data_IF_389388040718
#
_entry.id   IF_389388040718
#
_cell.length_a   1.000
_cell.length_b   1.000
_cell.length_c   1.000
_cell.angle_alpha   90.00
_cell.angle_beta   90.00
_cell.angle_gamma   90.00
#
_symmetry.space_group_name_H-M   'P 1'
#
loop_
_entity.id
_entity.type
_entity.pdbx_description
1 polymer ?
#
# COMPACT_ATOMS: atom_id res chain seq x y z
N UNK A 1 13.87 5.82 25.55
CA UNK A 1 14.73 4.43 25.17
C UNK A 1 15.51 5.40 23.90
N UNK A 2 16.96 5.67 23.65
CA UNK A 2 17.81 6.49 23.21
C UNK A 2 17.43 5.97 21.70
N UNK A 3 17.33 6.93 20.74
CA UNK A 3 17.55 7.17 19.32
C UNK A 3 18.73 5.28 18.46
N UNK A 4 19.88 5.37 19.39
CA UNK A 4 20.61 4.50 19.04
C UNK A 4 20.09 3.60 19.57
N UNK A 5 19.63 2.95 20.54
CA UNK A 5 18.85 2.04 21.08
C UNK A 5 17.62 0.89 20.30
N UNK A 6 17.09 2.08 19.74
CA UNK A 6 16.05 1.48 18.93
C UNK A 6 16.77 1.42 17.19
N UNK A 7 17.83 1.98 16.60
CA UNK A 7 18.47 1.81 16.15
C UNK A 7 19.64 0.24 15.86
N UNK A 8 19.71 0.28 17.20
CA UNK A 8 20.70 -0.93 17.39
C UNK A 8 19.22 -2.58 17.48
N UNK A 9 18.15 -2.43 17.86
CA UNK A 9 17.20 -3.07 17.85
C UNK A 9 16.35 -3.13 16.36
N UNK A 10 16.69 -2.35 15.83
CA UNK A 10 15.98 -2.68 14.11
C UNK A 10 17.08 -3.41 13.49
N UNK A 11 18.28 -3.33 13.85
CA UNK A 11 19.44 -4.04 12.99
C UNK A 11 19.75 -5.38 13.79
N UNK A 12 19.42 -5.62 15.02
CA UNK A 12 20.13 -6.81 15.83
C UNK A 12 19.29 -7.89 15.93
N UNK A 13 17.98 -7.82 15.26
CA UNK A 13 16.64 -8.83 15.38
C UNK A 13 16.26 -9.43 13.68
N UNK A 14 17.40 -8.72 12.55
CA UNK A 14 17.22 -9.48 11.52
C UNK A 14 18.77 -9.73 10.95
N UNK A 15 18.65 -10.65 9.77
CA UNK A 15 19.52 -11.28 9.16
C UNK A 15 20.51 -10.42 8.41
N UNK A 16 21.77 -10.40 8.44
CA UNK A 16 22.43 -9.54 7.63
C UNK A 16 22.10 -9.26 6.10
N UNK A 17 21.44 -10.31 5.43
CA UNK A 17 20.84 -9.88 4.22
C UNK A 17 19.90 -8.70 3.96
N UNK A 18 18.82 -8.75 5.40
CA UNK A 18 17.79 -8.31 5.24
C UNK A 18 18.35 -7.14 5.57
N UNK A 19 19.32 -6.46 6.32
CA UNK A 19 19.97 -4.95 6.25
C UNK A 19 20.44 -4.92 5.13
N UNK A 20 21.35 -5.71 4.73
CA UNK A 20 21.94 -4.79 3.22
C UNK A 20 20.78 -4.34 1.90
N UNK A 21 19.98 -5.44 2.26
CA UNK A 21 18.59 -5.14 0.98
C UNK A 21 17.56 -3.82 1.58
N UNK A 22 17.47 -3.88 2.72
CA UNK A 22 17.02 -2.19 3.03
C UNK A 22 18.12 -1.27 3.14
N UNK A 23 19.20 -0.89 3.44
CA UNK A 23 20.30 -0.19 2.81
C UNK A 23 20.70 0.11 1.52
N UNK A 24 20.26 -1.57 0.82
CA UNK A 24 20.58 -1.03 -1.27
C UNK A 24 18.99 -0.12 -1.31
N UNK A 25 17.84 -0.69 -1.14
CA UNK A 25 16.50 -0.18 -1.25
C UNK A 25 16.46 1.00 -0.36
N UNK A 26 16.96 1.74 0.11
CA UNK A 26 16.91 3.37 0.60
C UNK A 26 17.83 4.17 -0.47
N UNK A 27 19.44 3.76 -0.77
CA UNK A 27 19.70 3.92 -1.31
C UNK A 27 19.29 4.31 -3.09
N UNK A 28 19.09 2.92 -3.93
CA UNK A 28 18.72 3.02 -4.94
C UNK A 28 16.93 3.11 -4.61
N UNK A 29 16.07 3.57 -3.73
CA UNK A 29 14.85 3.85 -3.66
C UNK A 29 14.71 5.08 -3.65
N UNK A 30 15.09 6.22 -3.15
CA UNK A 30 15.21 7.77 -2.91
C UNK A 30 15.20 8.13 -4.29
N UNK A 31 16.45 7.85 -4.99
CA UNK A 31 16.56 8.10 -6.40
C UNK A 31 15.30 7.69 -7.50
N UNK A 32 14.79 6.63 -7.42
CA UNK A 32 14.04 6.08 -7.90
C UNK A 32 12.65 7.11 -7.59
N UNK A 33 12.16 7.60 -6.62
CA UNK A 33 11.14 8.04 -5.71
C UNK A 33 10.95 9.49 -6.42
N UNK A 34 11.99 10.25 -6.30
CA UNK A 34 12.19 11.47 -7.06
C UNK A 34 12.41 11.57 -8.36
N UNK A 35 13.06 9.85 -9.33
CA UNK A 35 12.66 10.20 -10.76
C UNK A 35 10.65 9.87 -10.98
N UNK A 36 10.30 9.31 -10.23
CA UNK A 36 8.97 8.97 -10.23
C UNK A 36 7.59 10.02 -10.42
N UNK A 37 8.34 11.39 -9.55
CA UNK A 37 7.48 12.51 -10.24
C UNK A 37 7.23 12.75 -11.57
N UNK A 38 8.73 12.92 -12.01
CA UNK A 38 8.98 13.50 -13.51
C UNK A 38 8.29 12.72 -14.48
N UNK A 39 7.98 11.56 -14.17
CA UNK A 39 6.87 10.18 -15.11
C UNK A 39 5.46 10.53 -15.10
N UNK A 40 5.44 11.07 -16.91
CA UNK A 40 3.64 11.46 -17.22
C UNK A 40 2.68 10.31 -16.52
N UNK A 41 1.82 9.81 -15.82
CA UNK A 41 1.07 9.02 -15.29
C UNK A 41 -0.77 8.64 -16.10
N UNK A 42 -0.92 7.91 -16.57
CA UNK A 42 -2.05 7.67 -16.99
C UNK A 42 -3.62 7.36 -16.08
N UNK A 43 -4.48 7.58 -16.32
CA UNK A 43 -5.82 7.76 -15.38
C UNK A 43 -6.42 6.93 -15.62
N UNK A 44 -5.88 6.14 -17.11
CA UNK A 44 -6.37 4.75 -17.13
C UNK A 44 -5.81 3.48 -16.31
N UNK A 45 -4.73 3.74 -15.93
CA UNK A 45 -4.12 2.76 -15.54
C UNK A 45 -3.94 2.44 -14.05
N UNK A 46 -4.50 1.52 -13.01
CA UNK A 46 -4.80 1.27 -11.82
C UNK A 46 -3.62 0.31 -11.51
N UNK A 47 -2.59 0.32 -10.89
CA UNK A 47 -1.95 -0.54 -9.86
C UNK A 47 -2.87 -0.84 -8.39
N UNK A 48 -3.15 -2.30 -8.56
CA UNK A 48 -3.37 -2.75 -7.19
C UNK A 48 -2.25 -4.30 -6.58
N UNK A 49 -2.57 -3.78 -5.02
CA UNK A 49 -1.61 -5.18 -4.64
C UNK A 49 -1.75 -4.64 -3.42
N UNK A 50 -1.81 -6.05 -2.56
CA UNK A 50 -1.72 -6.67 -1.04
C UNK A 50 -0.50 -7.37 -0.98
N UNK A 51 0.32 -6.93 0.50
CA UNK A 51 1.36 -7.91 1.05
C UNK A 51 0.70 -9.07 1.31
N UNK A 52 -0.46 -9.20 1.41
CA UNK A 52 -0.77 -10.79 1.91
C UNK A 52 -1.04 -11.57 0.64
N UNK A 53 -1.27 -10.61 -0.58
CA UNK A 53 -1.22 -11.68 -1.60
C UNK A 53 -2.03 -11.10 -2.42
N UNK A 54 -3.38 -11.94 -3.74
CA UNK A 54 -4.39 -11.17 -4.64
C UNK A 54 -6.11 -11.94 -3.46
N UNK A 55 -5.91 -11.54 -2.45
CA UNK A 55 -7.18 -11.70 -1.63
C UNK A 55 -8.06 -10.19 -0.94
N UNK A 56 -8.82 -9.83 -0.17
CA UNK A 56 -9.09 -8.70 0.52
C UNK A 56 -10.08 -7.82 -0.26
N UNK A 57 -10.30 -6.93 0.15
CA UNK A 57 -10.78 -5.57 -0.86
C UNK A 57 -10.31 -5.07 -2.15
N UNK A 58 -9.17 -5.24 -2.46
CA UNK A 58 -8.51 -5.32 -3.38
C UNK A 58 -8.32 -5.77 -4.52
N UNK A 59 -8.61 -7.58 -4.46
CA UNK A 59 -9.14 -8.59 -5.15
C UNK A 59 -10.67 -8.19 -5.48
N UNK A 60 -11.42 -7.96 -4.97
CA UNK A 60 -12.59 -8.34 -5.30
C UNK A 60 -12.62 -6.40 -5.86
N UNK A 61 -12.13 -5.64 -5.97
CA UNK A 61 -12.36 -3.93 -6.97
C UNK A 61 -11.47 -4.22 -7.97
N UNK A 62 -10.19 -5.01 -8.01
CA UNK A 62 -9.62 -5.72 -9.15
C UNK A 62 -10.30 -6.51 -10.32
N UNK A 63 -11.52 -7.65 -9.41
CA UNK A 63 -12.20 -7.96 -10.49
C UNK A 63 -13.45 -7.37 -11.25
N UNK A 64 -13.45 -6.75 -10.30
CA UNK A 64 -14.67 -5.80 -11.06
C UNK A 64 -14.32 -4.66 -11.80
N UNK A 65 -13.13 -3.86 -11.71
CA UNK A 65 -12.71 -3.27 -13.07
C UNK A 65 -12.26 -4.01 -14.19
N UNK A 66 -12.18 -5.86 -14.10
CA UNK A 66 -11.59 -6.17 -15.21
C UNK A 66 -12.71 -6.59 -16.08
N UNK A 67 -13.97 -7.13 -14.66
CA UNK A 67 -15.20 -7.02 -15.45
C UNK A 67 -15.91 -6.45 -16.32
N UNK A 68 -16.04 -5.00 -15.61
CA UNK A 68 -17.25 -4.28 -15.91
C UNK A 68 -16.80 -3.05 -16.73
N UNK A 69 -15.34 -2.35 -16.01
CA UNK A 69 -14.39 -0.79 -16.53
C UNK A 69 -13.56 -0.65 -17.36
N UNK A 70 -14.14 -1.23 -18.94
CA UNK A 70 -13.53 -1.19 -20.27
C UNK A 70 -12.84 0.25 -20.28
N UNK A 71 -12.57 0.99 -19.85
CA UNK A 71 -12.13 2.23 -19.57
C UNK A 71 -10.46 2.04 -18.49
N UNK A 72 -10.40 1.24 -17.62
CA UNK A 72 -9.34 1.06 -16.81
C UNK A 72 -8.69 -0.19 -17.26
N UNK A 73 -7.48 -0.16 -17.16
CA UNK A 73 -6.53 -1.37 -17.25
C UNK A 73 -6.00 -1.36 -15.40
N UNK A 74 -6.80 -2.48 -14.86
CA UNK A 74 -6.36 -2.89 -14.03
C UNK A 74 -4.92 -3.75 -13.79
N UNK A 75 -4.10 -3.79 -12.93
CA UNK A 75 -2.73 -4.50 -13.11
C UNK A 75 -2.53 -4.91 -11.70
N UNK A 76 -1.85 -5.84 -11.55
CA UNK A 76 -1.60 -6.75 -9.88
C UNK A 76 0.01 -6.23 -9.73
N UNK A 77 0.15 -5.98 -9.18
CA UNK A 77 1.76 -6.00 -8.20
C UNK A 77 1.81 -6.50 -6.97
N UNK A 78 2.67 -7.56 -7.09
CA UNK A 78 3.54 -8.33 -6.18
C UNK A 78 4.71 -8.51 -5.98
N UNK A 79 5.23 -8.94 -4.57
CA UNK A 79 6.19 -9.32 -4.02
C UNK A 79 6.61 -10.70 -4.32
N UNK A 80 5.57 -11.62 -4.73
CA UNK A 80 5.42 -12.95 -4.74
C UNK A 80 5.40 -13.11 -6.08
N UNK A 81 6.69 -13.96 -6.46
CA UNK A 81 6.50 -14.47 -7.99
C UNK A 81 5.69 -15.92 -8.19
N UNK A 82 5.34 -16.48 -7.65
CA UNK A 82 4.90 -17.65 -7.52
C UNK A 82 3.13 -17.53 -8.10
N UNK A 83 2.92 -16.02 -7.08
CA UNK A 83 1.45 -16.16 -6.84
C UNK A 83 1.65 -15.17 -8.45
N UNK A 84 2.03 -14.87 -8.86
CA UNK A 84 2.49 -13.76 -9.94
C UNK A 84 2.01 -15.12 -11.17
N UNK A 85 2.49 -16.13 -11.22
CA UNK A 85 2.43 -17.26 -12.17
C UNK A 85 1.09 -17.88 -12.25
N UNK A 86 0.66 -17.77 -10.93
CA UNK A 86 -0.80 -18.46 -11.16
C UNK A 86 -1.46 -17.44 -11.34
N UNK A 87 -1.59 -16.26 -11.28
CA UNK A 87 -2.63 -15.12 -11.54
C UNK A 87 -2.39 -15.08 -13.03
N UNK A 88 -1.29 -15.18 -13.70
CA UNK A 88 -1.40 -15.12 -15.14
C UNK A 88 -1.80 -16.01 -15.79
N UNK A 89 -1.34 -17.27 -15.28
CA UNK A 89 -2.20 -18.63 -15.56
C UNK A 89 -3.84 -18.39 -15.72
N UNK A 90 -4.60 -17.99 -14.93
CA UNK A 90 -5.96 -17.19 -14.83
C UNK A 90 -6.14 -15.70 -15.81
N UNK A 91 -5.41 -15.73 -16.35
CA UNK A 91 -5.74 -14.33 -17.55
C UNK A 91 -5.50 -12.95 -17.12
N UNK A 92 -5.13 -12.85 -15.20
CA UNK A 92 -4.67 -11.62 -14.51
C UNK A 92 -3.49 -10.76 -14.95
N UNK A 93 -3.65 -9.56 -15.24
CA UNK A 93 -2.61 -8.79 -15.74
C UNK A 93 -1.53 -8.44 -14.10
N UNK A 94 -0.52 -9.70 -14.06
CA UNK A 94 -0.21 -9.26 -12.84
C UNK A 94 1.85 -9.15 -13.00
N UNK A 95 2.31 -8.52 -11.93
CA UNK A 95 3.61 -8.41 -12.33
C UNK A 95 4.57 -8.16 -11.31
N UNK A 96 5.77 -8.84 -10.58
CA UNK A 96 6.64 -8.97 -9.73
C UNK A 96 7.24 -6.93 -9.92
N UNK A 97 7.19 -6.54 -8.56
CA UNK A 97 7.13 -5.06 -8.55
C UNK A 97 8.63 -4.98 -8.58
N UNK A 98 9.73 -5.23 -9.05
CA UNK A 98 11.15 -5.02 -9.63
C UNK A 98 11.69 -5.71 -10.85
N UNK A 99 10.71 -6.14 -11.61
CA UNK A 99 10.62 -6.81 -12.89
C UNK A 99 10.44 -4.87 -13.52
N UNK A 100 10.90 -5.69 -15.04
CA UNK A 100 11.25 -4.01 -16.13
C UNK A 100 9.46 -3.56 -16.22
N UNK A 101 8.61 -4.77 -16.58
CA UNK A 101 7.52 -4.38 -16.82
C UNK A 101 6.48 -4.10 -15.79
N UNK A 102 6.90 -4.28 -13.95
CA UNK A 102 6.52 -4.15 -13.04
C UNK A 102 6.88 -2.45 -12.61
N UNK A 103 8.17 -2.44 -12.81
CA UNK A 103 8.34 -0.98 -12.35
C UNK A 103 7.40 0.02 -13.84
N UNK A 104 7.88 -0.47 -14.82
CA UNK A 104 7.28 0.42 -16.12
C UNK A 104 5.71 0.39 -15.87
N UNK A 105 5.09 0.04 -15.56
CA UNK A 105 3.00 -0.06 -15.04
C UNK A 105 2.99 1.09 -13.47
N UNK A 106 3.98 0.59 -12.75
CA UNK A 106 3.65 1.36 -11.02
C UNK A 106 4.48 3.01 -11.73
N UNK A 107 5.37 2.93 -12.60
CA UNK A 107 5.96 4.39 -12.63
C UNK A 107 4.81 5.46 -13.61
N UNK A 108 3.94 4.72 -14.69
CA UNK A 108 3.20 4.75 -14.96
C UNK A 108 1.91 5.12 -15.07
N UNK A 109 1.33 4.78 -13.80
CA UNK A 109 -0.44 4.34 -13.58
C UNK A 109 -0.23 5.59 -12.32
N UNK A 110 -1.79 6.28 -12.30
CA UNK A 110 -1.75 7.22 -11.57
C UNK A 110 -2.55 6.58 -10.36
N UNK A 111 -3.51 5.82 -10.55
CA UNK A 111 -4.32 5.40 -9.16
C UNK A 111 -3.02 4.17 -8.85
N UNK A 112 -2.50 4.66 -7.56
CA UNK A 112 -2.48 3.79 -6.39
C UNK A 112 -3.27 3.13 -5.44
N UNK A 113 -3.43 1.50 -5.64
CA UNK A 113 -4.61 0.74 -4.64
C UNK A 113 -4.39 -0.19 -4.34
N UNK A 114 -4.49 0.02 -2.26
CA UNK A 114 -3.40 -0.98 -1.72
C UNK A 114 -4.71 -1.31 -0.59
N UNK A 115 -4.19 -2.06 0.35
CA UNK A 115 -4.61 -2.58 1.62
C UNK A 115 -4.17 -1.92 3.09
N UNK A 116 -3.13 -2.04 2.89
CA UNK A 116 -2.29 -1.50 4.46
C UNK A 116 -1.24 -0.42 3.91
N UNK A 117 -0.52 -0.18 3.33
CA UNK A 117 0.54 0.80 3.02
C UNK A 117 1.13 0.89 1.32
N UNK A 118 1.82 1.79 0.95
CA UNK A 118 2.18 1.66 -0.44
C UNK A 118 3.30 0.62 -0.76
N UNK A 119 3.84 0.30 0.42
CA UNK A 119 5.05 -0.98 0.20
C UNK A 119 3.84 -1.93 -0.16
N UNK A 120 2.81 -2.12 -0.11
CA UNK A 120 2.05 -3.63 -0.71
C UNK A 120 2.41 -3.68 -2.20
N UNK A 121 2.40 -2.13 -3.28
CA UNK A 121 2.68 -2.25 -4.45
C UNK A 121 4.04 -1.57 -4.44
N UNK A 122 4.39 -0.79 -4.44
CA UNK A 122 6.03 -0.45 -4.74
C UNK A 122 6.21 1.16 -4.40
N UNK A 123 6.21 1.86 -2.94
CA UNK A 123 6.32 2.91 -2.53
C UNK A 123 7.88 3.98 -3.47
N UNK A 124 8.46 3.18 -3.55
CA UNK A 124 9.80 4.02 -4.31
C UNK A 124 9.26 4.30 -5.77
N UNK A 125 7.96 3.73 -6.51
CA UNK A 125 7.79 4.40 -7.36
C UNK A 125 6.18 5.12 -7.50
N UNK A 126 6.01 5.44 -6.25
CA UNK A 126 4.72 6.10 -6.19
C UNK A 126 4.58 7.69 -6.03
N UNK A 127 5.72 8.37 -6.42
CA UNK A 127 5.85 9.66 -6.48
C UNK A 127 4.68 10.28 -7.35
N UNK A 128 4.32 11.49 -7.20
CA UNK A 128 2.92 11.56 -8.21
C UNK A 128 1.36 10.93 -8.30
N UNK A 129 1.72 9.95 -7.56
CA UNK A 129 0.54 8.91 -7.57
C UNK A 129 -0.70 9.40 -7.27
N UNK A 130 -2.22 8.83 -7.39
CA UNK A 130 -2.84 9.22 -6.33
C UNK A 130 -3.42 7.96 -5.49
N UNK A 131 -2.78 7.84 -4.23
CA UNK A 131 -3.10 6.75 -3.63
C UNK A 131 -4.38 6.76 -2.32
N UNK A 132 -4.41 5.58 -2.98
CA UNK A 132 -6.33 5.05 -2.34
C UNK A 132 -6.03 3.72 -1.45
N UNK A 133 -6.51 3.75 -0.47
CA UNK A 133 -6.07 2.70 0.77
C UNK A 133 -7.82 1.98 0.84
N UNK A 134 -7.62 0.92 0.80
CA UNK A 134 -9.10 0.24 0.53
C UNK A 134 -9.10 -0.07 2.38
N UNK A 135 -8.04 -0.38 2.91
CA UNK A 135 -7.97 -0.93 4.26
C UNK A 135 -8.72 -2.61 4.06
N UNK A 136 -8.16 -3.35 5.40
CA UNK A 136 -8.85 -4.96 5.16
C UNK A 136 -9.33 -5.17 6.41
N UNK A 137 -10.12 -4.48 7.06
CA UNK A 137 -10.94 -4.37 8.14
C UNK A 137 -11.43 -3.46 9.13
N UNK A 138 -12.55 -4.42 9.67
CA UNK A 138 -13.03 -2.86 11.01
C UNK A 138 -12.33 -3.08 12.05
N UNK A 139 -12.21 -2.21 12.65
CA UNK A 139 -11.23 -2.55 14.41
C UNK A 139 -11.38 -0.89 15.20
N UNK A 140 -11.82 -1.63 16.45
CA UNK A 140 -11.52 -0.63 17.80
C UNK A 140 -10.37 -0.17 18.20
N UNK A 141 -9.40 -1.37 17.54
CA UNK A 141 -7.87 -0.75 18.22
C UNK A 141 -7.34 -0.34 18.06
N UNK A 142 -6.79 0.62 18.83
CA UNK A 142 -5.25 1.78 18.49
C UNK A 142 -4.20 0.93 17.17
N UNK A 143 -3.96 1.65 16.33
CA UNK A 143 -3.25 1.16 15.27
C UNK A 143 -2.12 2.17 14.63
N UNK A 144 -1.31 2.44 13.51
CA UNK A 144 -0.47 3.22 13.03
C UNK A 144 0.04 4.29 14.39
N UNK A 145 -0.42 5.64 13.93
CA UNK A 145 -0.15 6.98 14.59
C UNK A 145 -0.78 6.85 16.05
N UNK A 146 -1.80 6.20 16.11
CA UNK A 146 -2.59 6.43 17.75
C UNK A 146 -2.03 4.87 18.82
N UNK A 147 -1.56 3.82 18.13
CA UNK A 147 -0.56 2.79 18.68
C UNK A 147 0.48 3.93 19.81
N UNK A 148 0.31 2.93 21.21
CA UNK A 148 0.61 4.03 22.47
C UNK A 148 1.72 2.49 23.39
N UNK A 149 1.70 1.08 22.99
CA UNK A 149 2.49 0.04 23.13
C UNK A 149 3.53 -0.72 22.00
N UNK A 150 4.42 -1.13 22.62
CA UNK A 150 4.84 -2.10 21.81
C UNK A 150 6.34 -1.21 20.62
N UNK A 151 6.42 -2.13 19.58
CA UNK A 151 7.16 -1.98 18.69
C UNK A 151 6.71 -0.71 17.48
N UNK A 152 5.87 -1.02 17.33
CA UNK A 152 4.83 -0.08 16.47
C UNK A 152 4.98 1.66 17.16
N UNK A 153 4.85 1.67 18.36
CA UNK A 153 4.60 2.86 18.87
C UNK A 153 5.74 4.07 18.99
N UNK A 154 6.98 3.00 18.38
CA UNK A 154 8.44 3.72 18.20
C UNK A 154 8.80 3.91 16.97
N UNK A 155 8.28 3.20 16.08
CA UNK A 155 8.43 3.24 14.33
C UNK A 155 7.43 4.46 14.01
N UNK A 156 6.28 4.28 14.54
CA UNK A 156 5.25 5.68 14.30
C UNK A 156 5.58 7.09 14.65
N UNK A 157 6.56 7.27 15.44
CA UNK A 157 6.82 8.54 16.13
C UNK A 157 7.46 9.10 15.26
N UNK A 158 7.33 10.31 15.05
CA UNK A 158 7.66 11.37 14.05
C UNK A 158 8.95 12.11 13.92
N UNK A 159 9.92 11.42 14.42
CA UNK A 159 10.84 11.99 13.70
C UNK A 159 11.91 11.72 12.31
N UNK A 160 13.18 12.22 12.41
CA UNK A 160 13.67 12.11 11.02
C UNK A 160 14.17 10.89 10.64
N UNK A 161 14.86 10.06 11.38
CA UNK A 161 15.23 9.15 11.70
C UNK A 161 14.18 7.58 11.13
N UNK A 162 12.92 7.77 11.57
CA UNK A 162 12.12 6.82 11.40
C UNK A 162 11.20 7.43 9.91
N UNK A 163 11.15 8.94 9.82
CA UNK A 163 11.17 8.95 8.24
C UNK A 163 12.12 8.57 7.16
N UNK A 164 13.08 8.51 7.16
CA UNK A 164 14.29 7.94 6.62
C UNK A 164 14.38 6.44 6.66
N UNK A 165 14.12 5.90 7.42
CA UNK A 165 14.01 4.74 7.72
C UNK A 165 12.64 3.90 7.05
N UNK A 166 11.68 4.49 7.15
CA UNK A 166 10.27 3.88 6.98
C UNK A 166 9.62 4.85 6.31
N UNK A 167 9.91 5.34 4.97
CA UNK A 167 9.06 6.68 4.49
C UNK A 167 7.45 6.29 4.30
N UNK A 168 7.27 4.91 3.57
CA UNK A 168 6.14 4.66 3.38
C UNK A 168 5.17 4.68 4.37
N UNK A 169 5.21 4.53 5.52
CA UNK A 169 4.09 4.71 6.71
C UNK A 169 3.71 6.36 7.09
N UNK A 170 4.73 7.19 6.50
CA UNK A 170 4.85 8.15 6.35
C UNK A 170 3.84 9.37 5.31
N UNK A 171 4.09 8.46 3.97
CA UNK A 171 2.84 8.89 2.90
C UNK A 171 1.48 8.97 3.40
N UNK A 172 0.82 9.95 3.45
CA UNK A 172 -0.88 9.84 3.79
C UNK A 172 -1.24 9.25 2.10
N UNK A 173 -2.18 8.18 2.23
CA UNK A 173 -3.28 8.09 1.02
C UNK A 173 -4.14 9.71 0.96
N UNK A 174 -4.81 9.69 -0.74
CA UNK A 174 -5.18 10.69 -0.54
C UNK A 174 -6.67 10.11 -0.98
N UNK A 175 -7.20 9.40 -0.63
CA UNK A 175 -8.46 8.67 -0.10
C UNK A 175 -8.41 7.37 0.85
N UNK A 176 -9.15 7.26 1.58
CA UNK A 176 -9.16 5.97 2.43
C UNK A 176 -10.46 5.61 2.66
N UNK A 177 -10.74 3.91 2.34
CA UNK A 177 -12.30 3.75 2.40
C UNK A 177 -12.45 3.14 3.90
N UNK A 178 -13.95 3.54 4.35
CA UNK A 178 -14.59 3.60 5.65
C UNK A 178 -15.68 2.50 5.21
N UNK A 179 -15.97 1.87 6.49
CA UNK A 179 -17.41 1.44 6.21
C UNK A 179 -18.56 2.29 7.19
N UNK A 180 -18.34 3.42 7.85
CA UNK A 180 -19.20 3.77 8.45
C UNK A 180 -18.64 5.47 8.95
N UNK A 181 -19.45 6.36 9.52
CA UNK A 181 -18.73 7.91 10.13
C UNK A 181 -17.62 6.94 11.25
N UNK A 182 -18.42 6.74 11.61
CA UNK A 182 -17.51 6.08 13.57
C UNK A 182 -16.19 5.40 12.47
N UNK A 183 -16.42 4.71 12.14
CA UNK A 183 -14.72 3.82 11.79
C UNK A 183 -14.08 5.40 10.51
N UNK A 184 -14.78 6.06 9.95
CA UNK A 184 -13.49 7.31 9.36
C UNK A 184 -13.62 8.51 10.86
N UNK A 185 -13.82 8.48 11.46
CA UNK A 185 -13.61 8.93 12.59
C UNK A 185 -12.32 8.74 13.36
N UNK A 186 -12.51 7.16 13.43
CA UNK A 186 -11.20 6.26 13.96
C UNK A 186 -9.84 6.65 13.30
N UNK A 187 -10.11 6.08 11.98
CA UNK A 187 -9.12 5.56 10.73
C UNK A 187 -8.45 7.19 10.36
N UNK A 188 -9.51 8.16 10.68
CA UNK A 188 -8.78 9.74 10.58
C UNK A 188 -7.36 10.04 11.31
N UNK A 189 -8.33 9.58 12.84
CA UNK A 189 -7.48 9.43 14.24
C UNK A 189 -6.41 8.75 13.99
N UNK A 190 -6.15 7.41 13.37
CA UNK A 190 -5.63 6.69 13.88
C UNK A 190 -4.16 6.79 12.70
N UNK A 191 -4.58 7.37 10.99
CA UNK A 191 -3.78 7.39 9.96
C UNK A 191 -2.99 9.03 9.92
N UNK A 192 -3.56 9.66 11.13
CA UNK A 192 -4.05 11.60 11.01
C UNK A 192 -3.90 12.06 9.63
N UNK A 193 -4.82 11.51 9.32
CA UNK A 193 -5.43 12.03 7.27
C UNK A 193 -6.93 13.02 7.97
N UNK A 194 -6.88 13.75 6.90
CA UNK A 194 -8.55 14.72 6.94
C UNK A 194 -9.20 13.91 6.85
N UNK A 195 -10.89 13.85 7.40
CA UNK A 195 -11.63 13.13 7.92
C UNK A 195 -12.22 13.21 6.36
N UNK A 196 -12.26 14.00 5.53
CA UNK A 196 -12.94 14.35 4.48
C UNK A 196 -12.39 13.72 3.16
N UNK A 197 -10.95 12.71 3.85
CA UNK A 197 -10.65 11.43 2.85
C UNK A 197 -10.76 10.31 3.00
N UNK A 198 -11.98 10.01 3.76
CA UNK A 198 -12.30 8.58 4.28
C UNK A 198 -13.83 8.70 3.81
N UNK A 199 -13.75 7.84 2.92
CA UNK A 199 -15.20 7.54 2.02
C UNK A 199 -15.66 6.25 2.58
N UNK A 200 -17.58 6.59 3.06
CA UNK A 200 -17.79 6.05 3.64
C UNK A 200 -18.36 5.47 2.94
N UNK A 201 -18.56 4.21 1.99
CA UNK A 201 -18.86 3.53 1.27
C UNK A 201 -19.22 2.23 1.07
N UNK A 202 -18.08 1.57 2.07
CA UNK A 202 -18.24 -0.33 2.75
C UNK A 202 -17.17 -0.73 2.02
N UNK A 203 -17.12 -2.48 2.19
CA UNK A 203 -15.73 -2.36 1.65
C UNK A 203 -16.50 -3.71 0.05
N UNK A 204 -15.90 -3.40 -0.55
CA UNK A 204 -15.55 -4.32 -2.21
C UNK A 204 -16.29 -5.61 -1.57
N UNK A 205 -15.39 -6.44 -0.88
CA UNK A 205 -15.61 -7.46 -0.70
C UNK A 205 -17.04 -7.96 -0.19
N UNK A 206 -17.59 -7.08 0.55
CA UNK A 206 -19.08 -6.97 1.40
C UNK A 206 -20.14 -7.19 0.65
N UNK A 207 -20.01 -5.99 -0.51
CA UNK A 207 -20.74 -6.04 -1.61
C UNK A 207 -20.80 -7.35 -2.75
N UNK A 208 -19.57 -8.13 -2.96
CA UNK A 208 -20.07 -9.26 -3.29
C UNK A 208 -20.76 -10.38 -3.02
N UNK A 209 -20.36 -10.70 -1.37
CA UNK A 209 -21.08 -11.36 -0.49
C UNK A 209 -22.82 -11.20 -0.81
N UNK A 210 -22.82 -10.23 -0.46
CA UNK A 210 -24.74 -9.60 -0.54
C UNK A 210 -25.30 -10.34 -2.11
N UNK A 211 -24.50 -10.23 -3.64
CA UNK A 211 -24.81 -10.46 -4.37
C UNK A 211 -24.88 -11.69 -4.68
N UNK A 212 -24.22 -12.81 -4.25
CA UNK A 212 -23.93 -14.38 -4.26
C UNK A 212 -25.02 -14.50 -3.15
N UNK A 213 -25.91 -13.91 -2.49
CA UNK A 213 -27.08 -14.20 -1.94
C UNK A 213 -28.63 -13.82 -2.12
N UNK A 214 -28.51 -12.91 -3.44
CA UNK A 214 -29.47 -13.24 -4.43
C UNK A 214 -29.96 -13.84 -5.60
#
# INVERSE_FOLDING_TARGET
MNNLHFIKWVFSNRNYTDIIYRLISLFLGYPLLLLSYLIPRSKRKWVLGYKVGFTDNVKYLYRYLYKYEKTVIPIWISSNKSEILLLREKGINAYYRWSLYGLYHCLTSYYYIFSSHLSDINYWTSGGCFAVNLWHGVGIKKIEFATTVGIDSKIYVKNIFNRILFPYLFRKPDLFLSTSVFMSMHFSKCFQIDIRKCLNLGYPRSVSYTHLRA
#
